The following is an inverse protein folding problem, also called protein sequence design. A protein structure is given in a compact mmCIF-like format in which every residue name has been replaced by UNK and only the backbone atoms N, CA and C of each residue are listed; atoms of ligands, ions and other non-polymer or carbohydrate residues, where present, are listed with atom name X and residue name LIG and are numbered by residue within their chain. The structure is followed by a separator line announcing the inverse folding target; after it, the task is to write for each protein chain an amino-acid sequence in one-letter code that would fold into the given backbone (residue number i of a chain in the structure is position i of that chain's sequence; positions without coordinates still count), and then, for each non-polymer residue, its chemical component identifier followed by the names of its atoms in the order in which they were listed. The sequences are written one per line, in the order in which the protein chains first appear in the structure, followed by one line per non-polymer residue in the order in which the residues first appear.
data_IF_408091027174
#
_entry.id   IF_408091027174
#
_cell.length_a   1.000
_cell.length_b   1.000
_cell.length_c   1.000
_cell.angle_alpha   90.00
_cell.angle_beta   90.00
_cell.angle_gamma   90.00
#
_symmetry.space_group_name_H-M   'P 1'
#
loop_
_entity.id
_entity.type
_entity.pdbx_description
1 polymer ?
#
# COMPACT_ATOMS: atom_id res chain seq x y z
N UNK A 1 14.09 -59.18 67.14
CA UNK A 1 13.11 -58.78 66.43
C UNK A 1 11.97 -57.77 66.69
N UNK A 2 12.21 -56.21 66.20
CA UNK A 2 11.69 -55.68 66.31
C UNK A 2 10.32 -54.74 65.63
N UNK A 3 9.52 -54.81 65.43
CA UNK A 3 8.67 -54.70 64.42
C UNK A 3 8.62 -53.13 63.83
N UNK A 4 9.09 -52.33 63.01
CA UNK A 4 8.64 -51.39 62.31
C UNK A 4 6.96 -50.93 62.03
N UNK A 5 6.62 -50.48 62.55
CA UNK A 5 5.29 -49.60 62.18
C UNK A 5 5.49 -49.06 60.88
N UNK A 6 4.85 -48.99 60.06
CA UNK A 6 5.04 -47.71 58.98
C UNK A 6 3.71 -47.56 59.16
N UNK A 7 3.70 -45.67 59.01
CA UNK A 7 2.52 -44.77 59.62
C UNK A 7 2.47 -44.63 57.75
N UNK A 8 1.16 -44.49 57.25
CA UNK A 8 1.07 -43.75 55.85
C UNK A 8 0.06 -42.60 56.00
N UNK A 9 0.51 -41.84 55.97
CA UNK A 9 0.07 -40.48 55.56
C UNK A 9 -0.44 -40.50 54.75
N UNK A 10 -2.16 -40.18 54.98
CA UNK A 10 -3.27 -39.95 53.72
C UNK A 10 -3.39 -38.38 53.31
N UNK A 11 -2.33 -37.74 52.97
CA UNK A 11 -2.59 -36.24 52.80
C UNK A 11 -4.02 -36.50 51.69
N UNK A 12 -4.69 -36.13 51.97
CA UNK A 12 -6.50 -36.11 50.90
C UNK A 12 -5.59 -34.60 50.43
N UNK A 13 -5.42 -34.32 49.49
CA UNK A 13 -5.01 -33.28 47.95
C UNK A 13 -6.62 -32.54 48.11
N UNK A 14 -7.28 -31.49 48.75
CA UNK A 14 -7.99 -31.07 48.42
C UNK A 14 -7.82 -30.26 47.26
N UNK A 15 -8.33 -30.79 46.17
CA UNK A 15 -8.29 -29.67 45.16
C UNK A 15 -9.34 -29.04 45.26
N UNK A 16 -8.91 -27.67 46.01
CA UNK A 16 -9.80 -26.83 45.49
C UNK A 16 -10.09 -26.48 43.95
N UNK A 17 -10.79 -26.68 43.09
CA UNK A 17 -11.09 -26.64 41.92
C UNK A 17 -11.82 -25.05 42.35
N UNK A 18 -11.09 -23.67 41.66
CA UNK A 18 -11.68 -22.68 41.65
C UNK A 18 -13.02 -22.84 40.44
N UNK A 19 -14.38 -22.27 40.88
CA UNK A 19 -15.38 -22.44 40.01
C UNK A 19 -15.32 -21.05 39.46
N UNK A 20 -15.19 -20.80 37.85
CA UNK A 20 -15.32 -19.52 37.45
C UNK A 20 -16.17 -19.16 37.75
N UNK A 21 -15.91 -17.37 37.92
CA UNK A 21 -17.54 -16.50 38.40
C UNK A 21 -18.38 -16.46 37.04
N UNK A 22 -19.69 -16.84 37.37
CA UNK A 22 -20.60 -16.50 36.18
C UNK A 22 -20.50 -14.89 35.58
N UNK A 23 -20.48 -15.14 34.14
CA UNK A 23 -20.61 -14.17 33.54
C UNK A 23 -22.13 -13.27 33.40
N UNK A 24 -21.82 -12.11 33.35
CA UNK A 24 -23.03 -11.27 33.11
C UNK A 24 -22.89 -10.44 31.80
N UNK A 25 -23.79 -10.44 30.51
CA UNK A 25 -23.52 -9.74 29.12
C UNK A 25 -23.98 -8.23 30.01
N UNK A 26 -23.51 -7.29 29.11
CA UNK A 26 -23.38 -5.90 29.14
C UNK A 26 -24.17 -5.11 27.42
N UNK A 27 -24.56 -4.10 28.04
CA UNK A 27 -25.07 -3.44 26.16
C UNK A 27 -23.55 -2.80 26.12
N UNK A 28 -22.87 -3.01 24.57
CA UNK A 28 -21.89 -2.49 24.11
C UNK A 28 -21.69 -1.41 24.05
N UNK A 29 -22.77 -0.22 24.30
CA UNK A 29 -22.79 1.32 24.66
C UNK A 29 -23.27 1.70 25.89
N UNK A 30 -23.07 0.30 26.87
CA UNK A 30 -22.89 0.99 28.63
C UNK A 30 -21.57 1.68 28.63
N UNK A 31 -21.45 2.80 29.52
CA UNK A 31 -20.48 3.28 30.17
C UNK A 31 -19.49 3.03 30.26
N UNK A 32 -19.47 1.67 31.59
CA UNK A 32 -18.66 1.11 32.35
C UNK A 32 -17.91 0.56 31.22
N UNK A 33 -18.59 -0.57 30.08
CA UNK A 33 -17.90 -0.79 28.82
C UNK A 33 -17.13 0.16 28.10
N UNK A 34 -17.44 1.71 28.07
CA UNK A 34 -16.89 2.76 27.34
C UNK A 34 -15.03 2.41 28.19
N UNK A 35 -15.85 2.84 28.96
CA UNK A 35 -14.24 3.14 30.07
C UNK A 35 -13.23 2.13 30.00
N UNK A 36 -13.93 0.61 30.26
CA UNK A 36 -12.98 -0.62 30.43
C UNK A 36 -12.10 -0.80 28.64
N UNK A 37 -13.11 -0.56 27.49
CA UNK A 37 -12.60 -0.29 26.12
C UNK A 37 -11.47 0.81 25.94
N UNK A 38 -11.42 2.14 26.34
CA UNK A 38 -11.03 3.10 26.61
C UNK A 38 -9.45 3.10 27.49
N UNK A 39 -9.76 2.34 28.46
CA UNK A 39 -8.26 2.43 29.39
C UNK A 39 -7.70 0.46 28.71
N UNK A 40 -8.07 -0.34 28.14
CA UNK A 40 -7.68 -1.16 27.24
C UNK A 40 -6.67 -0.71 25.99
N UNK A 41 -7.54 0.22 25.03
CA UNK A 41 -6.83 0.56 23.79
C UNK A 41 -5.82 1.94 24.67
N UNK A 42 -6.06 2.90 25.25
CA UNK A 42 -4.93 3.48 25.80
C UNK A 42 -3.83 2.54 25.96
N UNK A 43 -3.83 1.92 27.08
CA UNK A 43 -2.85 0.82 26.73
C UNK A 43 -1.94 0.21 25.77
N UNK A 44 -2.59 -0.45 24.95
CA UNK A 44 -2.61 -0.78 23.97
C UNK A 44 -1.64 0.00 22.84
N UNK A 45 -1.75 1.60 22.75
CA UNK A 45 -1.54 2.65 22.24
C UNK A 45 -0.30 2.80 22.56
N UNK A 46 -0.09 3.17 24.12
CA UNK A 46 0.68 3.30 24.47
C UNK A 46 2.01 2.02 24.74
N UNK A 47 2.07 1.01 24.60
CA UNK A 47 2.77 0.04 24.39
C UNK A 47 3.42 -0.06 23.12
N UNK A 48 2.91 0.52 21.93
CA UNK A 48 3.56 0.86 20.41
C UNK A 48 4.28 1.98 20.56
N UNK A 49 5.62 1.24 19.68
CA UNK A 49 7.03 2.45 19.89
C UNK A 49 6.75 3.66 18.50
N UNK A 50 6.00 3.03 17.23
CA UNK A 50 6.08 3.31 16.31
C UNK A 50 4.87 3.74 15.30
N UNK A 51 4.39 4.48 14.35
CA UNK A 51 3.21 4.49 13.54
C UNK A 51 1.72 4.96 14.29
N UNK A 52 1.00 4.82 13.66
CA UNK A 52 -0.46 5.72 14.10
C UNK A 52 -0.94 4.88 15.57
N UNK A 53 -1.48 6.11 16.25
CA UNK A 53 -2.59 5.65 16.85
C UNK A 53 -3.82 4.25 16.66
N UNK A 54 -4.10 3.46 16.85
CA UNK A 54 -5.24 2.52 16.52
C UNK A 54 -6.91 3.57 17.59
N UNK A 55 -7.84 3.76 16.75
CA UNK A 55 -9.08 4.20 17.34
C UNK A 55 -10.25 3.05 17.18
N UNK A 56 -11.36 2.87 18.32
CA UNK A 56 -11.88 2.33 18.41
C UNK A 56 -13.05 2.05 17.42
N UNK A 57 -13.05 1.12 16.38
CA UNK A 57 -13.64 1.56 15.19
C UNK A 57 -15.33 0.47 15.93
N UNK A 58 -15.73 -0.59 16.73
CA UNK A 58 -16.98 -0.82 16.96
C UNK A 58 -16.26 -2.00 18.08
N UNK A 59 -17.34 -2.30 19.88
CA UNK A 59 -17.61 -2.96 20.39
C UNK A 59 -18.31 -4.23 19.39
N UNK A 60 -18.01 -5.57 19.87
CA UNK A 60 -18.69 -6.56 19.53
C UNK A 60 -19.19 -7.61 20.20
N UNK A 61 -19.05 -7.73 21.51
CA UNK A 61 -19.40 -8.38 22.97
C UNK A 61 -18.68 -7.34 24.49
N UNK A 62 -19.38 -7.30 25.31
CA UNK A 62 -19.17 -6.98 26.14
C UNK A 62 -19.42 -8.07 27.75
N UNK A 63 -18.84 -8.26 28.82
CA UNK A 63 -19.81 -9.44 29.30
C UNK A 63 -18.65 -8.81 31.02
N UNK A 64 -19.18 -8.96 32.32
CA UNK A 64 -17.81 -9.02 33.89
C UNK A 64 -18.68 -9.52 34.25
N UNK A 65 -17.73 -10.02 35.20
CA UNK A 65 -17.67 -11.21 36.28
C UNK A 65 -18.88 -10.36 37.48
N UNK A 66 -19.33 -11.49 38.31
CA UNK A 66 -19.92 -11.00 39.24
C UNK A 66 -19.36 -10.23 40.42
N UNK A 67 -19.88 -9.62 41.45
CA UNK A 67 -18.75 -8.71 42.75
C UNK A 67 -18.60 -9.70 43.53
N UNK A 68 -17.62 -9.41 44.17
CA UNK A 68 -16.71 -8.07 44.25
C UNK A 68 -15.79 -8.16 43.87
N UNK A 69 -15.38 -8.74 42.63
CA UNK A 69 -14.45 -8.67 41.98
C UNK A 69 -14.49 -8.48 39.83
N UNK A 70 -15.31 -6.96 39.70
CA UNK A 70 -15.66 -7.16 38.50
C UNK A 70 -14.67 -7.15 37.90
N UNK A 71 -14.43 -7.98 36.88
CA UNK A 71 -13.51 -8.02 35.73
C UNK A 71 -14.34 -7.98 33.98
N UNK A 72 -14.24 -6.94 33.36
CA UNK A 72 -14.65 -6.33 32.30
C UNK A 72 -14.34 -7.78 31.04
N UNK A 73 -14.79 -8.08 29.86
CA UNK A 73 -14.46 -9.24 29.50
C UNK A 73 -14.92 -8.28 27.72
N UNK A 74 -14.05 -7.53 27.07
CA UNK A 74 -14.38 -6.98 26.00
C UNK A 74 -14.29 -7.70 25.04
N UNK A 75 -14.93 -7.51 23.87
CA UNK A 75 -14.18 -8.25 22.13
C UNK A 75 -14.37 -6.87 21.19
N UNK A 76 -13.70 -6.06 20.66
CA UNK A 76 -13.93 -4.83 20.03
C UNK A 76 -12.84 -4.63 18.71
N UNK A 77 -13.05 -4.10 17.98
CA UNK A 77 -12.33 -3.97 16.65
C UNK A 77 -11.61 -2.35 16.52
N UNK A 78 -10.58 -2.41 16.13
CA UNK A 78 -10.17 -1.19 16.25
C UNK A 78 -9.20 -0.82 14.70
N UNK A 79 -9.26 0.16 14.63
CA UNK A 79 -8.56 0.88 12.88
C UNK A 79 -7.66 1.98 13.19
N UNK A 80 -6.81 1.80 12.00
CA UNK A 80 -5.60 2.87 12.12
C UNK A 80 -6.28 4.73 12.20
N UNK A 81 -5.58 5.15 12.94
CA UNK A 81 -6.18 6.89 12.91
C UNK A 81 -4.97 7.78 12.42
N UNK A 82 -5.54 8.93 11.79
CA UNK A 82 -4.55 9.46 11.43
C UNK A 82 -3.28 10.34 12.47
N UNK A 83 -3.24 9.81 13.80
CA UNK A 83 -2.89 10.43 14.60
C UNK A 83 -1.31 9.94 15.04
N UNK A 84 -0.40 10.66 14.95
CA UNK A 84 0.95 9.48 15.53
C UNK A 84 0.75 9.41 16.67
N UNK A 85 1.37 8.10 17.50
CA UNK A 85 1.29 7.92 18.81
C UNK A 85 2.41 9.04 19.41
N UNK A 86 3.13 9.49 18.71
CA UNK A 86 4.04 10.55 19.28
C UNK A 86 3.05 11.48 19.66
N UNK A 87 1.92 11.90 19.07
CA UNK A 87 1.17 12.92 19.45
C UNK A 87 0.44 12.81 20.50
N UNK A 88 0.47 13.66 21.48
CA UNK A 88 -0.27 13.59 22.59
C UNK A 88 -1.44 14.00 22.29
N UNK A 89 -2.37 13.26 22.20
CA UNK A 89 -3.58 13.56 21.48
C UNK A 89 -4.12 12.03 22.09
N UNK A 90 -5.68 12.57 22.64
CA UNK A 90 -6.18 10.83 22.80
C UNK A 90 -7.08 10.42 21.43
N UNK A 91 -6.96 9.42 21.60
CA UNK A 91 -7.40 8.49 20.25
C UNK A 91 -8.97 8.68 19.61
N UNK A 92 -9.49 9.51 20.75
CA UNK A 92 -11.33 9.96 20.58
C UNK A 92 -10.94 10.93 19.78
N UNK A 93 -10.30 11.92 19.61
CA UNK A 93 -9.92 13.28 18.83
C UNK A 93 -9.15 12.89 17.48
N UNK A 94 -8.96 11.43 17.26
CA UNK A 94 -8.44 11.08 15.59
C UNK A 94 -9.39 10.82 14.33
N UNK A 95 -9.48 11.41 13.50
CA UNK A 95 -9.97 10.98 12.17
C UNK A 95 -8.88 9.37 12.16
N UNK A 96 -10.20 8.62 11.17
CA UNK A 96 -9.66 7.35 10.76
C UNK A 96 -9.15 7.26 9.12
N UNK A 97 -7.83 6.39 9.39
CA UNK A 97 -7.03 6.77 8.21
C UNK A 97 -8.21 6.07 7.01
N UNK A 98 -8.60 6.81 5.41
CA UNK A 98 -9.00 6.01 4.68
C UNK A 98 -8.85 4.41 4.47
N UNK A 99 -10.44 3.66 4.43
CA UNK A 99 -10.06 2.32 4.14
C UNK A 99 -9.32 1.53 3.68
N UNK A 100 -8.17 2.27 2.57
CA UNK A 100 -7.29 0.70 1.54
C UNK A 100 -6.35 1.49 2.12
N UNK A 101 -5.89 2.71 3.38
CA UNK A 101 -4.66 2.68 3.87
C UNK A 101 -4.39 2.16 5.23
N UNK A 102 -5.42 1.49 5.72
CA UNK A 102 -5.66 1.71 7.61
C UNK A 102 -5.30 0.62 7.86
N UNK A 103 -4.66 0.23 8.55
CA UNK A 103 -4.31 -0.97 9.67
C UNK A 103 -5.72 -1.08 10.36
N UNK A 104 -6.15 -2.70 10.34
CA UNK A 104 -7.29 -2.92 11.01
C UNK A 104 -7.28 -4.03 12.03
N UNK A 105 -7.92 -3.96 13.37
CA UNK A 105 -7.44 -5.22 13.97
C UNK A 105 -8.60 -6.03 14.83
N UNK A 106 -8.67 -7.17 15.56
CA UNK A 106 -9.48 -7.13 16.43
C UNK A 106 -8.89 -7.37 17.84
N UNK A 107 -9.75 -7.07 18.64
CA UNK A 107 -8.87 -7.15 20.60
C UNK A 107 -9.82 -7.75 21.37
N UNK A 108 -9.31 -8.85 22.06
CA UNK A 108 -10.13 -9.24 23.41
C UNK A 108 -9.21 -8.99 24.51
N UNK A 109 -10.02 -8.09 25.13
CA UNK A 109 -9.41 -7.73 26.58
C UNK A 109 -10.49 -7.80 27.78
N UNK A 110 -9.40 -8.48 29.11
CA UNK A 110 -9.55 -8.07 30.61
C UNK A 110 -9.47 -7.73 31.35
N UNK A 111 -10.27 -6.13 31.86
CA UNK A 111 -10.25 -5.60 32.33
C UNK A 111 -10.59 -5.37 33.39
N UNK A 112 -9.67 -4.98 34.55
CA UNK A 112 -10.27 -4.61 35.97
C UNK A 112 -9.86 -3.17 36.24
N UNK A 113 -10.90 -2.77 36.43
CA UNK A 113 -11.17 -1.16 37.48
C UNK A 113 -11.04 -0.91 38.60
N UNK A 114 -10.15 -0.44 39.05
CA UNK A 114 -9.77 -0.01 40.54
C UNK A 114 -10.50 1.60 40.66
N UNK A 115 -11.89 1.81 40.69
CA UNK A 115 -12.39 3.26 40.54
C UNK A 115 -11.81 4.17 42.13
N UNK A 116 -11.00 3.66 42.87
CA UNK A 116 -10.88 4.25 44.11
C UNK A 116 -8.88 4.55 43.96
N UNK A 117 -8.61 4.17 43.57
CA UNK A 117 -6.87 4.42 43.02
C UNK A 117 -7.16 4.67 41.75
N UNK A 118 -8.16 5.33 41.19
CA UNK A 118 -8.20 5.26 39.52
C UNK A 118 -6.99 4.85 38.58
N UNK A 119 -6.76 3.36 38.77
CA UNK A 119 -6.06 2.54 38.10
C UNK A 119 -6.49 1.42 37.29
N UNK A 120 -6.09 1.01 36.40
CA UNK A 120 -6.48 -0.06 35.67
C UNK A 120 -5.75 -1.39 35.01
N UNK A 121 -6.15 -2.48 35.54
CA UNK A 121 -5.31 -3.77 35.20
C UNK A 121 -5.59 -3.79 33.45
N UNK A 122 -4.80 -4.05 32.67
CA UNK A 122 -5.73 -5.15 31.34
C UNK A 122 -4.55 -5.34 31.00
N UNK A 123 -5.18 -7.20 30.56
CA UNK A 123 -4.45 -7.82 30.02
C UNK A 123 -5.14 -8.37 28.64
N UNK A 124 -4.39 -8.31 27.23
CA UNK A 124 -5.04 -7.91 25.81
C UNK A 124 -4.85 -8.57 24.89
N UNK A 125 -4.93 -8.76 23.86
CA UNK A 125 -4.21 -9.44 23.02
C UNK A 125 -5.19 -8.71 22.01
N UNK A 126 -4.37 -8.79 20.59
CA UNK A 126 -5.25 -8.00 19.23
C UNK A 126 -4.70 -8.82 18.00
N UNK A 127 -5.24 -9.08 17.39
CA UNK A 127 -4.53 -8.84 16.05
C UNK A 127 -5.01 -8.20 14.74
N UNK A 128 -4.05 -7.63 14.24
CA UNK A 128 -4.22 -6.99 13.41
C UNK A 128 -3.60 -7.35 11.72
N UNK A 129 -4.25 -6.59 11.07
CA UNK A 129 -4.17 -7.02 9.20
C UNK A 129 -3.85 -5.57 8.58
N UNK A 130 -2.79 -6.00 8.40
CA UNK A 130 -2.10 -4.62 7.29
C UNK A 130 -3.31 -3.95 6.59
N UNK A 131 -3.23 -2.76 6.43
CA UNK A 131 -3.59 -2.17 4.83
C UNK A 131 -2.97 -3.18 3.71
N UNK A 132 -4.21 -3.37 2.85
CA UNK A 132 -3.52 -4.13 1.80
C UNK A 132 -2.95 -3.07 0.59
N UNK A 133 -1.51 -3.83 0.40
CA UNK A 133 -0.48 -3.13 -0.38
C UNK A 133 -1.37 -2.44 -1.55
N UNK A 134 -1.56 -0.98 -1.47
CA UNK A 134 -2.16 -0.80 -2.97
C UNK A 134 -1.67 -1.91 -4.14
N UNK A 135 -2.75 -2.22 -4.13
CA UNK A 135 -2.59 -3.14 -5.94
C UNK A 135 -2.90 -1.87 -6.63
N UNK A 136 -1.19 -1.75 -7.16
CA UNK A 136 -1.21 -0.66 -8.00
C UNK A 136 -1.91 -1.08 -9.64
N UNK A 137 -3.01 -0.71 -9.85
CA UNK A 137 -3.81 -0.84 -11.13
C UNK A 137 -2.66 -0.61 -11.69
N UNK A 138 -1.86 -1.08 -12.57
CA UNK A 138 -1.16 -1.02 -13.31
C UNK A 138 -2.17 -1.01 -14.66
N UNK A 139 -2.37 0.15 -15.46
CA UNK A 139 -3.30 0.96 -16.74
C UNK A 139 -2.27 -0.25 -17.67
N UNK A 140 -3.45 -0.70 -18.15
CA UNK A 140 -2.79 -1.41 -19.70
C UNK A 140 -2.86 -0.26 -20.32
N UNK A 141 -1.25 -1.00 -20.61
CA UNK A 141 -1.41 0.21 -22.00
C UNK A 141 -1.85 -0.15 -23.51
N UNK A 142 -2.58 1.10 -23.69
CA UNK A 142 -3.52 0.40 -24.88
C UNK A 142 -2.61 0.17 -26.24
N UNK A 143 -2.45 -1.09 -26.65
CA UNK A 143 -1.24 -1.08 -27.52
C UNK A 143 -1.49 -0.65 -29.32
N UNK A 144 -2.81 -0.30 -29.26
CA UNK A 144 -3.73 0.13 -30.75
C UNK A 144 -3.86 1.53 -30.17
N UNK A 145 -3.27 2.10 -29.61
CA UNK A 145 -3.22 4.04 -29.66
C UNK A 145 -1.63 4.39 -30.10
N UNK A 146 -1.99 5.31 -30.71
CA UNK A 146 0.14 5.90 -30.81
C UNK A 146 0.72 6.37 -29.08
N UNK A 147 1.77 5.30 -29.42
CA UNK A 147 2.19 5.70 -27.89
C UNK A 147 3.88 6.36 -28.79
N UNK A 148 4.53 7.59 -27.73
CA UNK A 148 5.70 7.94 -27.57
C UNK A 148 6.89 6.73 -27.99
N UNK A 149 7.58 6.77 -29.06
CA UNK A 149 8.85 6.11 -28.83
C UNK A 149 9.87 6.84 -28.96
N UNK A 150 11.08 6.32 -28.46
CA UNK A 150 12.52 6.89 -28.55
C UNK A 150 12.86 7.16 -30.97
N UNK A 151 13.14 8.73 -30.42
CA UNK A 151 13.63 8.50 -32.16
C UNK A 151 14.73 7.98 -32.37
N UNK A 152 15.56 7.48 -31.37
CA UNK A 152 16.94 7.21 -31.60
C UNK A 152 17.03 5.59 -31.61
N UNK A 153 15.49 5.05 -31.98
CA UNK A 153 15.47 3.76 -32.21
C UNK A 153 16.33 3.17 -33.52
N UNK A 154 16.68 1.71 -33.86
CA UNK A 154 17.74 1.38 -35.15
C UNK A 154 16.39 1.21 -36.08
N UNK A 155 15.19 0.97 -35.73
CA UNK A 155 13.86 1.04 -37.05
C UNK A 155 13.26 2.23 -37.21
N UNK A 156 13.29 3.46 -36.38
CA UNK A 156 12.82 5.00 -36.71
C UNK A 156 14.14 5.14 -37.54
N UNK A 157 15.35 4.89 -36.96
CA UNK A 157 16.46 5.38 -38.79
C UNK A 157 16.25 4.44 -39.95
N UNK A 158 16.06 3.55 -39.83
CA UNK A 158 16.07 2.26 -40.92
C UNK A 158 14.88 2.43 -42.04
N UNK A 159 13.85 3.27 -41.41
CA UNK A 159 12.42 3.38 -41.80
C UNK A 159 12.61 4.97 -42.43
N UNK A 160 12.94 5.89 -41.91
CA UNK A 160 13.72 7.31 -42.58
C UNK A 160 14.77 6.92 -43.00
N UNK A 161 15.67 5.90 -43.55
CA UNK A 161 16.63 6.09 -44.53
C UNK A 161 15.78 5.55 -45.72
N UNK A 162 14.88 4.69 -45.36
CA UNK A 162 14.44 4.29 -46.94
C UNK A 162 13.36 5.63 -47.18
N UNK A 163 12.72 6.26 -46.54
CA UNK A 163 11.88 6.71 -46.55
C UNK A 163 12.50 8.08 -47.33
N UNK A 164 13.86 8.78 -47.06
CA UNK A 164 14.52 9.61 -47.55
C UNK A 164 15.43 9.40 -49.05
N UNK A 165 15.85 8.17 -48.83
CA UNK A 165 16.01 7.15 -50.28
C UNK A 165 14.95 7.55 -51.11
N UNK A 166 13.65 6.98 -50.98
CA UNK A 166 12.75 7.20 -51.93
C UNK A 166 12.16 8.90 -52.31
N UNK A 167 12.46 9.56 -51.58
CA UNK A 167 11.80 10.84 -51.20
C UNK A 167 13.01 11.96 -52.34
N UNK A 168 14.20 11.29 -52.26
CA UNK A 168 15.49 11.96 -53.17
C UNK A 168 15.42 10.94 -54.71
N UNK A 169 14.84 9.73 -54.59
CA UNK A 169 14.89 8.90 -55.89
C UNK A 169 14.03 9.11 -57.09
N UNK A 170 12.33 9.74 -55.98
CA UNK A 170 10.83 9.99 -57.39
C UNK A 170 10.36 11.23 -56.74
N UNK A 171 11.00 11.63 -55.94
CA UNK A 171 10.90 13.50 -55.71
C UNK A 171 10.77 14.29 -56.89
N UNK A 172 10.46 15.42 -57.10
CA UNK A 172 10.40 16.27 -58.16
C UNK A 172 11.80 17.32 -58.26
N UNK A 173 12.58 17.33 -57.04
CA UNK A 173 13.46 18.55 -56.50
C UNK A 173 14.75 17.82 -57.56
N UNK A 174 15.62 18.37 -57.87
CA UNK A 174 16.97 18.27 -58.53
C UNK A 174 17.69 17.93 -57.99
N UNK A 175 18.02 18.47 -56.07
CA UNK A 175 18.60 18.40 -55.11
C UNK A 175 18.50 17.74 -54.73
N UNK A 176 19.63 16.43 -53.92
CA UNK A 176 19.11 15.69 -52.81
C UNK A 176 19.03 15.86 -51.33
N UNK A 177 18.01 15.46 -50.42
CA UNK A 177 18.17 15.61 -49.32
C UNK A 177 18.30 14.94 -48.42
N UNK A 178 18.87 15.94 -47.48
CA UNK A 178 19.33 14.97 -45.77
C UNK A 178 18.65 14.91 -44.92
N UNK A 179 18.07 13.89 -44.02
CA UNK A 179 17.87 14.09 -41.93
C UNK A 179 18.67 15.34 -41.65
N UNK A 180 17.95 16.28 -41.36
CA UNK A 180 18.70 17.06 -40.10
C UNK A 180 17.99 16.60 -38.62
N UNK A 181 17.03 16.31 -38.35
CA UNK A 181 15.94 16.19 -36.92
C UNK A 181 14.84 15.20 -37.29
N UNK A 182 14.75 14.49 -35.93
CA UNK A 182 13.35 13.66 -36.19
C UNK A 182 13.00 14.31 -34.47
N UNK A 183 11.69 15.28 -35.08
CA UNK A 183 10.92 15.88 -34.03
C UNK A 183 9.92 14.94 -32.99
N UNK A 184 9.87 13.96 -33.93
CA UNK A 184 8.66 13.23 -33.38
C UNK A 184 8.60 11.43 -33.34
N UNK A 185 8.37 10.78 -32.98
CA UNK A 185 7.94 9.37 -33.35
C UNK A 185 7.41 9.41 -32.50
N UNK A 186 6.14 7.84 -33.09
CA UNK A 186 5.10 7.09 -32.16
C UNK A 186 4.39 5.87 -33.26
N UNK A 187 4.31 5.08 -32.42
CA UNK A 187 4.22 3.53 -32.65
C UNK A 187 2.59 3.25 -32.31
N UNK A 188 2.01 2.47 -32.96
CA UNK A 188 0.88 1.74 -32.78
C UNK A 188 0.64 0.29 -33.35
N UNK A 189 0.23 -0.45 -32.49
CA UNK A 189 -0.40 -2.23 -32.86
C UNK A 189 -1.78 -1.87 -34.16
N UNK A 190 -1.23 -2.77 -34.96
CA UNK A 190 -2.40 -2.50 -36.37
C UNK A 190 -2.39 -3.91 -36.68
N UNK A 191 -2.69 -4.31 -37.93
CA UNK A 191 -2.03 -5.27 -38.70
C UNK A 191 -0.48 -5.65 -38.58
N UNK A 192 0.00 -5.14 -37.77
CA UNK A 192 1.42 -5.07 -37.73
C UNK A 192 1.96 -3.74 -37.25
N UNK A 193 3.58 -3.00 -37.54
CA UNK A 193 3.59 -1.66 -36.44
C UNK A 193 3.43 -0.47 -37.63
N UNK A 194 2.47 0.31 -37.38
CA UNK A 194 2.21 1.40 -37.78
C UNK A 194 3.44 2.40 -36.86
N UNK A 195 4.02 3.40 -37.78
CA UNK A 195 4.83 4.43 -37.55
C UNK A 195 4.38 5.91 -37.68
N UNK A 196 4.38 7.05 -36.68
CA UNK A 196 4.22 8.76 -37.37
C UNK A 196 5.53 8.81 -36.97
N UNK A 197 6.37 9.48 -37.71
CA UNK A 197 7.41 10.38 -37.59
C UNK A 197 7.17 11.47 -38.43
N UNK A 198 7.95 12.56 -37.42
CA UNK A 198 7.63 14.10 -37.67
C UNK A 198 8.88 14.26 -37.62
N UNK A 199 9.75 14.44 -38.85
CA UNK A 199 11.16 14.98 -39.06
C UNK A 199 11.22 16.32 -39.98
N UNK A 200 12.74 16.68 -40.31
CA UNK A 200 12.72 17.32 -40.70
C UNK A 200 14.51 17.03 -42.10
N UNK A 201 14.11 17.58 -43.32
CA UNK A 201 15.37 17.37 -44.39
C UNK A 201 15.71 18.56 -44.81
N UNK A 202 16.75 18.94 -45.24
CA UNK A 202 17.72 19.89 -45.96
C UNK A 202 17.90 19.67 -47.04
N UNK A 203 17.96 20.63 -47.95
CA UNK A 203 18.99 20.45 -49.41
C UNK A 203 20.00 20.25 -48.71
N UNK A 204 20.64 19.70 -50.10
CA UNK A 204 22.21 19.23 -49.68
C UNK A 204 23.09 20.23 -51.28
N UNK A 205 24.21 20.17 -51.02
CA UNK A 205 25.10 20.34 -52.05
C UNK A 205 25.04 19.34 -53.31
N UNK A 206 24.52 18.33 -53.26
CA UNK A 206 24.17 17.20 -54.16
C UNK A 206 23.73 17.47 -54.90
N UNK A 207 23.05 17.06 -56.32
CA UNK A 207 22.25 16.54 -57.55
C UNK A 207 21.99 15.56 -57.88
N UNK A 208 20.76 15.00 -58.01
CA UNK A 208 20.33 13.56 -58.74
C UNK A 208 21.17 13.39 -59.66
N UNK A 209 21.27 14.28 -60.53
CA UNK A 209 22.32 14.39 -62.21
C UNK A 209 23.98 13.62 -61.68
N UNK A 210 24.15 14.17 -60.15
CA UNK A 210 25.63 13.78 -60.22
C UNK A 210 25.42 12.61 -59.23
N UNK A 211 24.62 12.52 -58.35
CA UNK A 211 24.67 11.35 -57.40
C UNK A 211 23.54 10.31 -57.58
N UNK A 212 23.46 9.60 -57.86
CA UNK A 212 22.36 8.29 -57.46
C UNK A 212 21.77 8.06 -56.28
N UNK A 213 22.49 8.18 -55.48
CA UNK A 213 21.53 8.80 -53.88
C UNK A 213 22.71 9.47 -52.77
N UNK A 214 22.49 9.81 -51.70
CA UNK A 214 22.86 10.63 -50.84
C UNK A 214 24.31 10.01 -50.27
N UNK A 215 25.65 10.23 -50.48
CA UNK A 215 27.00 10.00 -50.17
C UNK A 215 27.62 10.97 -49.14
N UNK A 216 28.67 10.17 -48.10
CA UNK A 216 29.24 11.49 -47.16
C UNK A 216 29.75 12.61 -47.54
N UNK A 217 29.94 12.90 -48.83
CA UNK A 217 30.03 14.10 -49.63
C UNK A 217 29.37 14.89 -49.77
N UNK A 218 27.48 14.69 -49.64
CA UNK A 218 26.28 15.52 -49.64
C UNK A 218 26.31 16.51 -48.21
N UNK A 219 26.86 17.78 -48.18
CA UNK A 219 27.00 18.54 -46.52
C UNK A 219 25.18 19.24 -47.01
N UNK A 220 24.66 19.34 -46.32
CA UNK A 220 23.56 20.30 -45.90
C UNK A 220 23.89 21.99 -46.02
N UNK A 221 23.22 22.28 -46.93
CA UNK A 221 23.49 23.82 -47.73
C UNK A 221 22.86 24.87 -46.77
N UNK A 222 23.75 25.43 -46.07
CA UNK A 222 23.06 26.69 -44.75
C UNK A 222 22.57 27.38 -45.37
N UNK A 223 20.80 27.51 -45.31
CA UNK A 223 20.44 28.92 -45.56
C UNK A 223 20.38 30.12 -44.52
N UNK A 224 21.20 30.81 -44.63
CA UNK A 224 21.49 32.36 -43.53
C UNK A 224 20.50 32.63 -42.98
#
# INVERSE_FOLDING_TARGET
MKPFLVLVLCSSFFSSRATPLPFEFLDCNDPDVSEAVDAALQKYNAERSTGNQFALYVVMEAKKTADPDTQFHVKYKIRESTCAIEENKDWKDCDYKVPAEAETGECTAQVHINKAEKTSNVSQVCQTIPAVAKVMLSEAQCLGCFHHISSDTSQVSEILKQAIHKFNKHGGETALFKLVEIKEAKRQVVAGWNYIIKYEIKETNCSKDQFQDLSPECKTISTG
#
